data_IF_151712295348
#
_entry.id   IF_151712295348
#
_cell.length_a   1.000
_cell.length_b   1.000
_cell.length_c   1.000
_cell.angle_alpha   90.00
_cell.angle_beta   90.00
_cell.angle_gamma   90.00
#
_symmetry.space_group_name_H-M   'P 1'
#
loop_
_entity.id
_entity.type
_entity.pdbx_description
1 polymer ?
#
# COMPACT_ATOMS: atom_id res chain seq x y z
N UNK A 1 -64.73 12.69 -45.79
CA UNK A 1 -63.74 11.89 -45.83
C UNK A 1 -62.64 12.59 -45.32
N UNK A 2 -62.19 13.80 -46.36
CA UNK A 2 -60.81 13.98 -45.63
C UNK A 2 -60.52 14.52 -44.22
N UNK A 3 -61.69 15.23 -43.70
CA UNK A 3 -61.06 15.75 -42.10
C UNK A 3 -60.51 14.61 -41.54
N UNK A 4 -61.41 13.51 -41.73
CA UNK A 4 -61.08 12.54 -40.51
C UNK A 4 -59.94 11.92 -40.85
N UNK A 5 -59.13 11.85 -42.19
CA UNK A 5 -58.16 11.51 -41.93
C UNK A 5 -56.89 12.60 -41.72
N UNK A 6 -56.91 13.99 -41.58
CA UNK A 6 -56.24 14.72 -41.20
C UNK A 6 -56.42 14.69 -39.40
N UNK A 7 -57.18 15.09 -39.03
CA UNK A 7 -57.64 14.69 -37.46
C UNK A 7 -56.57 13.27 -37.04
N UNK A 8 -56.36 12.25 -37.60
CA UNK A 8 -55.94 10.65 -36.94
C UNK A 8 -54.16 11.28 -37.86
N UNK A 9 -54.05 11.51 -38.44
CA UNK A 9 -52.57 12.24 -38.86
C UNK A 9 -52.00 12.77 -37.50
N UNK A 10 -52.99 13.89 -37.27
CA UNK A 10 -52.67 14.79 -36.10
C UNK A 10 -52.27 14.17 -34.75
N UNK A 11 -53.25 12.91 -34.38
CA UNK A 11 -53.37 12.26 -33.24
C UNK A 11 -52.03 11.50 -33.18
N UNK A 12 -51.84 10.95 -34.24
CA UNK A 12 -50.23 9.79 -34.45
C UNK A 12 -49.37 10.91 -34.47
N UNK A 13 -48.77 11.96 -34.85
CA UNK A 13 -47.92 13.06 -34.92
C UNK A 13 -47.87 13.31 -33.17
N UNK A 14 -48.79 13.58 -32.65
CA UNK A 14 -49.09 14.09 -31.10
C UNK A 14 -48.69 12.54 -30.10
N UNK A 15 -48.96 11.38 -30.37
CA UNK A 15 -48.77 10.50 -29.49
C UNK A 15 -46.92 10.05 -30.04
N UNK A 16 -46.71 10.20 -31.38
CA UNK A 16 -44.93 10.02 -31.43
C UNK A 16 -44.03 10.98 -30.93
N UNK A 17 -44.74 12.58 -30.53
CA UNK A 17 -44.16 13.40 -29.76
C UNK A 17 -43.86 13.15 -28.48
N UNK A 18 -45.07 12.55 -27.66
CA UNK A 18 -44.95 12.05 -26.64
C UNK A 18 -44.01 10.81 -26.06
N UNK A 19 -43.84 9.75 -27.12
CA UNK A 19 -43.04 9.01 -27.43
C UNK A 19 -41.85 9.32 -27.21
N UNK A 20 -41.34 10.34 -27.84
CA UNK A 20 -40.48 10.29 -28.29
C UNK A 20 -39.64 11.67 -26.85
N UNK A 21 -40.54 12.19 -26.46
CA UNK A 21 -40.24 12.87 -25.18
C UNK A 21 -40.22 12.65 -24.04
N UNK A 22 -40.56 11.41 -23.75
CA UNK A 22 -40.37 10.21 -23.02
C UNK A 22 -39.24 9.17 -23.17
N UNK A 23 -38.91 8.90 -24.58
CA UNK A 23 -37.03 8.40 -24.53
C UNK A 23 -35.90 9.33 -23.95
N UNK A 24 -36.05 10.75 -24.68
CA UNK A 24 -35.53 12.15 -24.29
C UNK A 24 -35.20 12.11 -22.89
N UNK A 25 -36.53 11.97 -21.76
CA UNK A 25 -36.54 12.14 -20.44
C UNK A 25 -35.68 10.65 -19.80
N UNK A 26 -36.02 9.57 -20.54
CA UNK A 26 -35.38 7.98 -20.10
C UNK A 26 -33.35 8.35 -20.29
N UNK A 27 -33.63 9.08 -21.20
CA UNK A 27 -31.93 8.79 -21.61
C UNK A 27 -31.00 9.94 -20.92
N UNK A 28 -32.08 10.95 -20.56
CA UNK A 28 -31.45 11.90 -19.36
C UNK A 28 -31.45 11.61 -17.99
N UNK A 29 -32.25 11.02 -17.50
CA UNK A 29 -32.38 10.39 -16.69
C UNK A 29 -30.88 9.12 -16.40
N UNK A 30 -30.75 8.78 -17.35
CA UNK A 30 -29.78 7.17 -17.45
C UNK A 30 -28.45 8.07 -17.43
N UNK A 31 -28.13 9.02 -18.09
CA UNK A 31 -27.15 9.53 -17.90
C UNK A 31 -26.92 10.27 -16.91
N UNK A 32 -27.60 11.00 -15.62
CA UNK A 32 -27.83 11.32 -14.84
C UNK A 32 -27.12 10.40 -13.96
N UNK A 33 -27.80 8.79 -13.61
CA UNK A 33 -27.73 7.99 -13.06
C UNK A 33 -26.20 7.39 -13.25
N UNK A 34 -25.99 7.34 -14.38
CA UNK A 34 -24.01 6.59 -15.10
C UNK A 34 -23.70 7.77 -14.04
N UNK A 35 -23.60 8.92 -14.88
CA UNK A 35 -22.33 10.03 -13.97
C UNK A 35 -22.35 9.97 -12.59
N UNK A 36 -23.76 9.90 -11.99
CA UNK A 36 -23.67 9.92 -10.20
C UNK A 36 -22.68 8.55 -9.98
N UNK A 37 -23.33 7.15 -10.55
CA UNK A 37 -22.63 5.87 -10.39
C UNK A 37 -20.64 5.97 -10.52
N UNK A 38 -20.52 6.19 -11.64
CA UNK A 38 -18.85 6.90 -12.12
C UNK A 38 -18.60 7.63 -11.12
N UNK A 39 -19.21 8.52 -10.50
CA UNK A 39 -18.40 9.32 -9.17
C UNK A 39 -18.11 8.95 -8.18
N UNK A 40 -19.25 7.62 -7.94
CA UNK A 40 -19.49 7.25 -6.38
C UNK A 40 -18.12 6.26 -6.53
N UNK A 41 -18.51 5.22 -7.78
CA UNK A 41 -17.01 4.18 -8.19
C UNK A 41 -15.78 5.14 -7.58
N UNK A 42 -15.58 6.36 -8.20
CA UNK A 42 -14.10 6.97 -8.55
C UNK A 42 -14.20 7.14 -6.80
N UNK A 43 -15.48 7.55 -6.20
CA UNK A 43 -14.66 7.99 -4.76
C UNK A 43 -14.52 6.61 -4.49
N UNK A 44 -14.81 5.52 -4.01
CA UNK A 44 -14.71 4.22 -3.26
C UNK A 44 -13.48 3.73 -3.70
N UNK A 45 -13.04 3.65 -5.00
CA UNK A 45 -11.72 3.46 -5.72
C UNK A 45 -10.29 4.21 -4.83
N UNK A 46 -10.66 5.28 -4.83
CA UNK A 46 -9.75 6.39 -3.76
C UNK A 46 -10.04 5.74 -2.37
N UNK A 47 -10.80 6.28 -1.80
CA UNK A 47 -10.46 5.79 -0.26
C UNK A 47 -9.84 4.54 0.07
N UNK A 48 -10.14 2.85 -0.92
CA UNK A 48 -9.69 2.12 -0.90
C UNK A 48 -8.23 1.83 -0.71
N UNK A 49 -7.65 3.30 -2.39
CA UNK A 49 -6.57 3.27 -2.49
C UNK A 49 -5.80 3.27 -1.27
N UNK A 50 -6.29 4.79 -0.72
CA UNK A 50 -5.66 5.76 0.67
C UNK A 50 -5.31 4.70 1.99
N UNK A 51 -6.63 3.56 2.04
CA UNK A 51 -6.61 2.57 2.79
C UNK A 51 -5.41 1.38 2.68
N UNK A 52 -5.28 1.16 1.31
CA UNK A 52 -4.09 0.42 1.53
C UNK A 52 -2.60 0.82 1.35
N UNK A 53 -2.54 2.23 0.88
CA UNK A 53 -1.34 2.66 0.65
C UNK A 53 -0.94 3.18 2.30
N UNK A 54 -1.94 3.18 3.32
CA UNK A 54 -1.40 3.42 5.08
C UNK A 54 -1.61 2.16 5.60
N UNK A 55 -2.12 1.25 5.05
CA UNK A 55 -2.08 -0.51 5.18
C UNK A 55 -0.55 -0.88 5.45
N UNK A 56 -0.07 -0.63 4.17
CA UNK A 56 1.25 -0.91 3.13
C UNK A 56 2.21 0.05 3.63
N UNK A 57 2.47 0.97 4.58
CA UNK A 57 3.00 1.99 5.09
C UNK A 57 3.35 1.27 6.41
N UNK A 58 2.20 1.49 7.48
CA UNK A 58 2.60 0.85 8.71
C UNK A 58 3.07 -0.54 8.87
N UNK A 59 2.90 -1.61 7.96
CA UNK A 59 3.18 -2.78 7.70
C UNK A 59 4.51 -2.34 7.31
N UNK A 60 5.48 -1.95 6.28
CA UNK A 60 6.55 -1.40 6.53
C UNK A 60 7.20 -0.59 7.00
N UNK A 61 6.49 0.25 7.80
CA UNK A 61 7.64 0.42 9.41
C UNK A 61 7.38 -0.54 9.97
N UNK A 62 6.17 -1.19 10.62
CA UNK A 62 6.89 -2.45 11.74
C UNK A 62 8.11 -3.46 11.04
N UNK A 63 8.09 -3.79 9.49
CA UNK A 63 8.83 -4.48 9.51
C UNK A 63 10.53 -3.84 9.35
N UNK A 64 10.57 -2.82 8.98
CA UNK A 64 12.02 -1.66 9.25
C UNK A 64 12.15 -1.67 11.10
N UNK A 65 11.02 -1.65 11.96
CA UNK A 65 11.49 -1.50 13.48
C UNK A 65 11.80 -3.14 13.98
N UNK A 66 11.22 -4.11 13.44
CA UNK A 66 11.71 -5.14 13.52
C UNK A 66 13.44 -5.72 13.35
N UNK A 67 13.12 -5.37 11.78
CA UNK A 67 14.90 -5.71 11.32
C UNK A 67 15.50 -4.84 11.89
N UNK A 68 15.78 -3.54 12.24
CA UNK A 68 16.37 -2.38 13.17
C UNK A 68 16.89 -2.85 14.25
N UNK A 69 15.85 -4.10 15.15
CA UNK A 69 16.04 -4.25 15.94
C UNK A 69 16.78 -5.53 16.51
N UNK A 70 16.79 -6.45 15.32
CA UNK A 70 16.88 -8.05 15.26
C UNK A 70 18.90 -7.37 14.77
N UNK A 71 18.98 -6.33 14.05
CA UNK A 71 20.44 -6.28 13.59
C UNK A 71 20.77 -4.97 14.80
N UNK A 72 20.44 -4.57 15.46
CA UNK A 72 21.38 -4.04 16.63
C UNK A 72 21.63 -5.34 17.72
N UNK A 73 20.58 -6.23 18.12
CA UNK A 73 20.94 -7.24 18.77
C UNK A 73 22.09 -7.98 18.42
N UNK A 74 21.91 -8.22 16.88
CA UNK A 74 23.21 -9.16 16.50
C UNK A 74 24.12 -8.85 16.18
N UNK A 75 24.34 -6.86 16.18
CA UNK A 75 25.53 -6.23 16.46
C UNK A 75 26.20 -6.40 17.82
N UNK A 76 25.18 -6.42 18.98
CA UNK A 76 25.70 -6.52 20.11
C UNK A 76 26.57 -7.70 20.83
N UNK A 77 25.32 -8.81 20.09
CA UNK A 77 25.66 -10.45 20.68
C UNK A 77 27.34 -9.99 19.78
N UNK A 78 27.36 -9.74 18.98
CA UNK A 78 29.17 -10.37 17.63
C UNK A 78 29.86 -9.19 18.54
N UNK A 79 29.72 -7.85 19.37
CA UNK A 79 30.97 -7.17 19.85
C UNK A 79 31.26 -8.34 21.13
N UNK A 80 30.17 -8.54 21.55
CA UNK A 80 30.35 -9.31 23.33
C UNK A 80 31.46 -10.72 22.75
N UNK A 81 30.64 -11.13 21.81
CA UNK A 81 32.07 -12.60 21.24
C UNK A 81 33.29 -12.00 20.53
N UNK A 82 33.44 -10.85 20.11
CA UNK A 82 34.64 -10.20 20.12
C UNK A 82 35.39 -9.95 21.12
N UNK A 83 34.35 -8.93 21.65
CA UNK A 83 35.84 -8.68 23.58
C UNK A 83 36.11 -10.16 24.24
N UNK A 84 35.01 -11.27 23.82
CA UNK A 84 35.73 -12.44 24.76
C UNK A 84 36.94 -12.99 24.42
N UNK A 85 36.72 -13.06 23.03
CA UNK A 85 37.99 -13.90 22.06
C UNK A 85 39.28 -12.66 22.13
N UNK A 86 38.84 -11.52 22.17
CA UNK A 86 40.59 -10.56 22.42
C UNK A 86 40.96 -10.99 24.24
N UNK A 87 39.94 -10.70 25.02
CA UNK A 87 40.30 -10.96 26.52
C UNK A 87 40.88 -12.23 26.63
N UNK A 88 40.80 -13.46 26.11
CA UNK A 88 41.40 -14.76 25.88
C UNK A 88 42.51 -14.95 25.22
N UNK A 89 42.88 -14.44 23.73
CA UNK A 89 44.11 -14.00 23.41
C UNK A 89 45.41 -13.26 23.83
N UNK A 90 44.67 -12.23 25.14
CA UNK A 90 45.65 -11.10 25.56
C UNK A 90 45.88 -12.26 26.75
N UNK A 91 45.11 -13.15 27.69
CA UNK A 91 45.62 -13.86 28.81
C UNK A 91 47.00 -14.78 27.57
N UNK A 92 46.58 -15.25 26.72
CA UNK A 92 47.34 -16.24 26.01
C UNK A 92 48.36 -15.43 25.85
N UNK A 93 48.67 -14.58 25.25
CA UNK A 93 49.85 -13.49 24.79
C UNK A 93 50.83 -13.29 26.00
N UNK A 94 49.85 -12.80 27.36
CA UNK A 94 51.02 -12.67 28.40
C UNK A 94 51.87 -13.67 29.37
N UNK A 95 51.10 -14.90 28.88
CA UNK A 95 51.51 -16.31 29.74
C UNK A 95 52.64 -16.40 28.58
N UNK A 96 52.49 -16.34 27.31
CA UNK A 96 53.70 -16.61 26.27
C UNK A 96 55.39 -15.20 26.48
N UNK A 97 54.12 -14.08 26.83
CA UNK A 97 55.40 -13.33 27.59
C UNK A 97 56.21 -13.83 28.61
N UNK A 98 55.83 -13.97 29.33
CA UNK A 98 55.95 -14.17 31.41
C UNK A 98 57.25 -15.24 30.94
N UNK A 99 56.77 -16.24 29.88
CA UNK A 99 57.37 -17.76 29.66
C UNK A 99 58.73 -17.30 28.86
N UNK A 100 58.81 -16.62 27.80
CA UNK A 100 59.46 -15.49 27.06
C UNK A 100 60.76 -15.11 27.85
N UNK A 101 60.17 -14.57 28.94
CA UNK A 101 61.07 -13.47 29.96
C UNK A 101 61.70 -14.66 30.66
N UNK A 102 61.08 -15.42 31.30
CA UNK A 102 61.51 -16.44 32.12
C UNK A 102 62.67 -16.80 31.77
N UNK A 103 62.47 -17.74 30.42
CA UNK A 103 63.60 -18.21 29.50
C UNK A 103 64.99 -17.09 29.55
N UNK A 104 64.85 -15.88 29.24
CA UNK A 104 65.61 -15.33 28.99
C UNK A 104 66.75 -14.87 29.82
N UNK A 105 65.72 -14.41 31.06
CA UNK A 105 66.38 -13.88 32.26
C UNK A 105 66.48 -14.79 33.72
N UNK A 106 65.86 -15.58 33.39
CA UNK A 106 65.72 -16.47 35.03
C UNK A 106 66.66 -17.58 34.97
N UNK A 107 67.75 -16.89 34.75
CA UNK A 107 68.87 -17.65 35.01
C UNK A 107 70.13 -16.23 35.75
#
# INVERSE_FOLDING_TARGET
MTNATLEQMQEIEQAADEVLAGYKSQIQELREQAASNLKQLGQSYDEEKERLVTELKERSERELAVLTQDLEQTRQENEEKAQAALSNKKEVLLQMIVDRVVEKYGH
#
